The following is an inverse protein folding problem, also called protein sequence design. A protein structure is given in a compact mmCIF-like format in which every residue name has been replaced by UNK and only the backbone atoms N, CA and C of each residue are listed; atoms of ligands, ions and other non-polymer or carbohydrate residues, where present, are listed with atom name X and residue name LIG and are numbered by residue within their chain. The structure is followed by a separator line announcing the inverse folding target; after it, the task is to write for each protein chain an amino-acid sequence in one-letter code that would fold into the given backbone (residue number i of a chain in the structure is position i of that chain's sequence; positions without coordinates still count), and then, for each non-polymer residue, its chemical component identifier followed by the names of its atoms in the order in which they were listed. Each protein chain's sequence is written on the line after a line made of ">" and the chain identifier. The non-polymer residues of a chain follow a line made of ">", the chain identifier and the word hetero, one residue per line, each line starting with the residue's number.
data_IF_155595693818
#
_entry.id   IF_155595693818
#
_cell.length_a   1.000
_cell.length_b   1.000
_cell.length_c   1.000
_cell.angle_alpha   90.00
_cell.angle_beta   90.00
_cell.angle_gamma   90.00
#
_symmetry.space_group_name_H-M   'P 1'
#
loop_
_entity.id
_entity.type
_entity.pdbx_description
1 polymer ?
#
# COMPACT_ATOMS: atom_id res chain seq x y z
N UNK A 1 7.45 8.46 6.88
CA UNK A 1 5.76 8.27 6.01
C UNK A 1 6.32 8.29 4.95
N UNK A 2 5.29 7.06 4.14
CA UNK A 2 5.45 6.94 2.59
C UNK A 2 4.32 7.73 1.98
N UNK A 3 4.63 8.40 0.72
CA UNK A 3 3.95 9.67 -0.11
C UNK A 3 4.31 9.08 -1.76
N UNK A 4 2.66 9.67 -2.06
CA UNK A 4 2.89 9.90 -3.30
C UNK A 4 2.45 11.18 -3.93
N UNK A 5 3.35 12.11 -4.55
CA UNK A 5 3.20 13.60 -4.68
C UNK A 5 2.42 13.79 -6.22
N UNK A 6 2.03 14.80 -6.75
CA UNK A 6 2.03 15.61 -7.87
C UNK A 6 0.41 15.41 -8.28
N UNK A 7 -0.15 15.17 -7.37
CA UNK A 7 -1.78 14.47 -7.72
C UNK A 7 -2.48 15.68 -7.29
N UNK A 8 -3.53 15.66 -8.56
CA UNK A 8 -5.12 16.66 -8.33
C UNK A 8 -6.04 16.21 -7.48
N UNK A 9 -6.59 16.50 -6.61
CA UNK A 9 -7.58 16.20 -6.02
C UNK A 9 -9.14 16.30 -6.73
N UNK A 10 -10.02 15.89 -6.61
CA UNK A 10 -11.27 15.69 -8.04
C UNK A 10 -12.20 15.11 -7.33
N UNK A 11 -13.40 15.81 -6.51
CA UNK A 11 -14.18 14.80 -6.11
C UNK A 11 -15.28 14.08 -6.81
N UNK A 12 -16.04 13.30 -6.73
CA UNK A 12 -16.59 12.32 -7.16
C UNK A 12 -18.05 11.59 -6.08
N UNK A 13 -18.81 11.11 -6.93
CA UNK A 13 -19.57 10.58 -6.18
C UNK A 13 -19.14 9.10 -6.01
N UNK A 14 -18.63 9.08 -4.79
CA UNK A 14 -18.02 7.42 -4.28
C UNK A 14 -18.33 7.41 -2.36
N UNK A 15 -18.62 6.43 -2.34
CA UNK A 15 -18.74 6.47 -0.63
C UNK A 15 -17.45 6.74 0.11
N UNK A 16 -18.30 7.72 1.04
CA UNK A 16 -16.96 8.97 2.27
C UNK A 16 -16.17 7.62 2.52
N UNK A 17 -15.40 8.19 2.24
CA UNK A 17 -13.90 7.92 3.34
C UNK A 17 -13.47 6.93 2.16
N UNK A 18 -13.16 6.37 1.25
CA UNK A 18 -12.74 6.55 -0.13
C UNK A 18 -12.10 7.06 -0.48
N UNK A 19 -10.71 6.99 -1.64
CA UNK A 19 -10.44 7.64 -2.61
C UNK A 19 -9.66 6.33 -3.44
N UNK A 20 -9.67 6.55 -4.92
CA UNK A 20 -9.12 5.86 -5.86
C UNK A 20 -7.84 7.01 -6.62
N UNK A 21 -6.96 6.27 -7.19
CA UNK A 21 -5.77 6.89 -7.84
C UNK A 21 -5.64 6.09 -9.07
N UNK A 22 -5.03 6.43 -10.13
CA UNK A 22 -4.35 5.72 -11.27
C UNK A 22 -2.94 4.93 -10.94
N UNK A 23 -3.12 3.86 -11.56
CA UNK A 23 -2.03 3.03 -11.45
C UNK A 23 -1.18 3.47 -12.29
N UNK A 24 0.71 3.52 -11.61
CA UNK A 24 1.49 2.81 -11.04
C UNK A 24 1.38 3.60 -9.98
N UNK A 25 1.04 4.94 -9.92
CA UNK A 25 1.59 6.26 -9.20
C UNK A 25 1.34 6.02 -7.34
N UNK A 26 0.53 5.20 -7.18
CA UNK A 26 -0.14 5.14 -6.19
C UNK A 26 0.71 3.63 -4.96
N UNK A 27 1.72 3.09 -5.76
CA UNK A 27 1.99 1.66 -5.20
C UNK A 27 3.32 1.96 -4.39
N UNK A 28 3.77 3.43 -4.38
CA UNK A 28 4.61 3.21 -3.26
C UNK A 28 4.16 3.42 -1.85
N UNK A 29 2.29 3.31 -2.34
CA UNK A 29 1.83 3.26 -0.71
C UNK A 29 1.13 2.27 -0.25
N UNK A 30 1.93 1.36 -1.60
CA UNK A 30 1.36 0.03 -0.87
C UNK A 30 2.08 -1.14 0.40
N UNK A 31 2.10 -1.43 1.20
CA UNK A 31 3.14 -2.15 2.22
C UNK A 31 3.46 -3.49 1.38
N UNK A 32 4.65 -3.24 1.98
CA UNK A 32 5.53 -4.94 0.83
C UNK A 32 4.88 -6.09 1.47
N UNK A 33 4.64 -5.85 2.94
CA UNK A 33 4.08 -6.95 3.95
C UNK A 33 2.93 -7.19 3.71
N UNK A 34 2.14 -6.54 3.42
CA UNK A 34 0.64 -6.04 3.72
C UNK A 34 0.15 -7.20 2.87
N UNK A 35 0.36 -8.49 2.83
CA UNK A 35 -0.50 -9.23 1.94
C UNK A 35 -1.91 -10.16 2.60
N UNK A 36 -2.66 -10.84 1.57
CA UNK A 36 -3.79 -11.52 2.20
C UNK A 36 -2.96 -13.08 2.53
N UNK A 37 -3.41 -12.91 3.58
CA UNK A 37 -3.24 -14.58 4.11
C UNK A 37 -4.06 -15.74 2.79
N UNK A 38 -3.12 -16.72 2.73
CA UNK A 38 -2.90 -18.03 1.81
C UNK A 38 -2.80 -17.60 0.08
N UNK A 39 -2.83 -16.76 -0.05
CA UNK A 39 -2.21 -16.21 -1.64
C UNK A 39 -1.42 -15.42 -1.99
N UNK A 40 -0.89 -14.64 -0.55
CA UNK A 40 0.40 -13.76 -0.87
C UNK A 40 -0.10 -12.85 -1.59
N UNK A 41 -1.21 -12.05 -2.45
CA UNK A 41 -1.54 -11.41 -2.77
C UNK A 41 -1.59 -10.09 -2.46
N UNK A 42 -0.80 -8.68 -2.61
CA UNK A 42 -0.51 -7.41 -1.93
C UNK A 42 -1.92 -6.96 -1.51
N UNK A 43 -2.40 -6.10 -0.39
CA UNK A 43 -3.67 -5.84 0.01
C UNK A 43 -3.84 -4.36 -0.41
N UNK A 44 -3.37 -4.17 -1.89
CA UNK A 44 -3.70 -2.85 -2.67
C UNK A 44 -5.13 -2.29 -2.55
N UNK A 45 -5.84 -2.93 -2.33
CA UNK A 45 -7.58 -2.47 -2.19
C UNK A 45 -8.05 -1.90 -1.06
N UNK A 46 -7.12 -2.03 0.05
CA UNK A 46 -7.21 -1.52 1.79
C UNK A 46 -5.98 -0.62 2.11
N UNK A 47 -5.48 0.47 1.92
CA UNK A 47 -4.67 1.19 2.46
C UNK A 47 -4.52 2.12 2.92
N UNK A 48 -4.34 2.56 4.36
CA UNK A 48 -4.67 3.71 5.09
C UNK A 48 -4.07 4.88 4.73
N UNK A 49 -4.91 5.82 4.06
CA UNK A 49 -4.25 7.26 3.01
C UNK A 49 -4.73 8.32 4.29
N UNK A 50 -3.76 9.54 4.34
CA UNK A 50 -4.28 10.81 4.64
C UNK A 50 -4.17 11.95 3.69
N UNK A 51 -4.75 12.62 2.85
CA UNK A 51 -4.51 13.68 1.73
C UNK A 51 -3.66 15.13 2.92
N UNK A 52 -3.03 15.31 2.20
CA UNK A 52 -2.50 16.29 2.27
C UNK A 52 -2.05 17.47 1.00
N UNK A 53 -1.54 18.69 1.81
CA UNK A 53 -1.74 19.98 0.87
C UNK A 53 -0.33 19.76 -0.36
N UNK A 54 -0.08 19.87 -1.36
CA UNK A 54 0.83 19.82 -1.88
C UNK A 54 2.07 20.65 -1.57
N UNK A 55 2.95 20.46 -1.26
CA UNK A 55 4.46 21.00 -0.02
C UNK A 55 4.57 21.00 0.92
N UNK A 56 3.72 19.85 1.56
CA UNK A 56 3.45 19.73 3.09
C UNK A 56 4.82 19.56 3.32
N UNK A 57 5.20 19.88 4.97
CA UNK A 57 6.40 18.52 5.53
C UNK A 57 6.52 17.44 5.69
N UNK A 58 5.11 16.57 5.73
CA UNK A 58 4.92 15.34 6.05
C UNK A 58 5.20 14.72 4.62
N UNK A 59 5.32 15.58 3.35
CA UNK A 59 5.24 14.60 2.64
C UNK A 59 7.12 14.30 2.21
N UNK A 60 7.97 13.37 2.31
CA UNK A 60 9.12 12.54 2.13
C UNK A 60 8.94 11.91 0.45
N UNK A 61 9.19 12.30 -0.17
CA UNK A 61 8.96 11.19 -1.36
C UNK A 61 10.40 9.87 -1.49
N UNK A 62 11.08 10.44 -1.31
CA UNK A 62 12.32 9.26 -0.68
C UNK A 62 12.18 8.48 0.60
N UNK A 63 11.12 8.74 1.16
CA UNK A 63 10.54 7.96 2.42
C UNK A 63 10.84 6.32 2.41
N UNK A 64 11.72 5.55 2.69
CA UNK A 64 10.97 4.51 2.97
C UNK A 64 10.22 3.97 3.53
N UNK A 65 10.08 2.50 3.41
CA UNK A 65 9.02 1.83 4.40
C UNK A 65 9.92 1.25 5.78
N UNK A 66 9.57 1.55 6.78
CA UNK A 66 9.56 1.28 8.17
C UNK A 66 10.87 0.00 8.41
N UNK A 67 10.87 -0.84 9.15
CA UNK A 67 11.88 -2.13 9.19
C UNK A 67 10.75 -2.79 9.59
N UNK A 68 9.97 -3.90 8.69
CA UNK A 68 8.74 -4.73 8.34
C UNK A 68 8.95 -5.67 10.11
N UNK A 69 7.92 -5.64 10.55
CA UNK A 69 7.36 -6.20 11.72
C UNK A 69 7.02 -7.82 11.07
N UNK A 70 7.82 -8.89 11.55
CA UNK A 70 7.42 -10.25 10.86
C UNK A 70 6.16 -10.76 11.99
N UNK A 71 4.81 -10.58 11.24
CA UNK A 71 3.82 -11.36 11.72
C UNK A 71 3.83 -13.19 11.10
N UNK A 72 4.99 -13.46 11.83
CA UNK A 72 5.99 -14.47 11.30
C UNK A 72 5.13 -16.05 11.53
N UNK A 73 4.29 -15.88 12.23
CA UNK A 73 3.65 -17.16 12.66
C UNK A 73 2.89 -18.16 11.93
N UNK A 74 2.55 -17.85 10.31
CA UNK A 74 2.56 -18.88 9.64
C UNK A 74 2.94 -18.65 7.96
N UNK A 75 4.02 -17.43 7.45
CA UNK A 75 4.28 -17.70 6.62
C UNK A 75 5.60 -18.45 6.05
N UNK A 76 6.26 -19.25 7.01
CA UNK A 76 7.37 -19.83 7.28
C UNK A 76 7.55 -21.57 6.34
N UNK A 77 6.70 -21.31 5.61
CA UNK A 77 6.79 -22.92 4.84
C UNK A 77 5.48 -23.32 3.77
N UNK A 78 5.70 -22.80 2.73
CA UNK A 78 4.85 -23.17 1.23
C UNK A 78 5.63 -24.65 0.71
N UNK A 79 5.06 -26.00 1.45
CA UNK A 79 5.15 -26.68 1.08
C UNK A 79 4.30 -27.12 -0.81
N UNK A 80 5.68 -26.22 -1.52
CA UNK A 80 5.35 -26.60 -3.24
C UNK A 80 5.17 -28.30 -3.41
N UNK A 81 4.63 -28.97 -3.54
CA UNK A 81 4.87 -30.05 -3.91
C UNK A 81 4.63 -30.16 -5.76
N UNK A 82 5.60 -30.29 -6.36
CA UNK A 82 5.89 -30.23 -7.47
C UNK A 82 4.98 -31.53 -8.22
N UNK A 83 4.02 -31.48 -8.73
CA UNK A 83 3.78 -32.55 -9.23
C UNK A 83 4.52 -32.69 -10.88
N UNK A 84 5.19 -33.21 -10.97
CA UNK A 84 6.04 -33.76 -12.72
C UNK A 84 4.84 -35.18 -13.01
#
# INVERSE_FOLDING_TARGET
>A
MRCASDFRLVAHDVPRGTAAAFYPETNPLVPLDATAAGSNQPATKSVVVRLGVAGGTDCNPRGAQGQVGDDDGHKSRPEVAHLS
#
